data_IF_304892299619
#
_entry.id   IF_304892299619
#
_cell.length_a   1.000
_cell.length_b   1.000
_cell.length_c   1.000
_cell.angle_alpha   90.00
_cell.angle_beta   90.00
_cell.angle_gamma   90.00
#
_symmetry.space_group_name_H-M   'P 1'
#
loop_
_entity.id
_entity.type
_entity.pdbx_description
1 polymer ?
#
# COMPACT_ATOMS: atom_id res chain seq x y z
N UNK A 1 -24.11 -0.15 19.04
CA UNK A 1 -23.96 -0.86 17.63
C UNK A 1 -22.10 -1.81 18.06
N UNK A 2 -22.08 -2.42 18.92
CA UNK A 2 -21.07 -3.12 19.45
C UNK A 2 -19.90 -3.21 18.17
N UNK A 3 -19.77 -3.69 16.97
CA UNK A 3 -19.22 -4.02 15.91
C UNK A 3 -18.54 -3.17 15.21
N UNK A 4 -19.16 -2.40 15.36
CA UNK A 4 -18.55 -0.68 14.52
C UNK A 4 -17.54 -0.10 15.30
N UNK A 5 -17.63 0.27 16.73
CA UNK A 5 -16.53 0.35 17.61
C UNK A 5 -15.59 -0.69 17.69
N UNK A 6 -15.65 -1.74 17.59
CA UNK A 6 -14.90 -3.06 17.45
C UNK A 6 -14.34 -2.95 16.13
N UNK A 7 -14.58 -2.40 14.78
CA UNK A 7 -13.71 -2.27 13.82
C UNK A 7 -12.73 -1.01 13.89
N UNK A 8 -13.04 -0.13 14.40
CA UNK A 8 -12.29 1.03 14.52
C UNK A 8 -10.80 1.02 15.84
N UNK A 9 -11.47 -0.10 16.74
CA UNK A 9 -10.26 -0.12 17.82
C UNK A 9 -9.57 -1.15 17.39
N UNK A 10 -9.83 -2.24 16.50
CA UNK A 10 -8.79 -3.29 15.75
C UNK A 10 -7.68 -2.27 14.58
N UNK A 11 -8.54 -1.66 14.06
CA UNK A 11 -7.73 -0.19 13.19
C UNK A 11 -6.55 0.72 13.52
N UNK A 12 -7.42 1.17 14.90
CA UNK A 12 -6.09 1.64 15.75
C UNK A 12 -4.84 0.98 16.12
N UNK A 13 -5.39 -0.66 16.68
CA UNK A 13 -4.31 -1.85 17.13
C UNK A 13 -3.78 -2.22 15.86
N UNK A 14 -3.97 -1.84 15.10
CA UNK A 14 -3.21 -2.37 13.70
C UNK A 14 -2.19 -1.19 13.38
N UNK A 15 -2.93 0.12 13.45
CA UNK A 15 -1.48 1.01 12.99
C UNK A 15 -1.03 1.76 14.31
N UNK A 16 -1.01 1.49 15.06
CA UNK A 16 -0.05 1.12 15.86
C UNK A 16 0.73 -0.21 16.01
N UNK A 17 0.68 -1.24 15.89
CA UNK A 17 1.68 -2.02 15.26
C UNK A 17 2.62 -2.18 14.35
N UNK A 18 2.04 -1.50 13.02
CA UNK A 18 2.57 -1.06 12.25
C UNK A 18 3.60 0.06 12.06
N UNK A 19 3.41 0.95 13.62
CA UNK A 19 4.44 2.08 13.49
C UNK A 19 5.43 1.22 14.76
N UNK A 20 5.19 0.67 15.65
CA UNK A 20 5.97 -0.11 16.69
C UNK A 20 7.14 -1.16 15.76
N UNK A 21 6.65 -1.43 15.44
CA UNK A 21 7.57 -2.96 14.14
C UNK A 21 8.39 -1.84 12.94
N UNK A 22 7.80 -0.58 12.42
CA UNK A 22 8.63 0.21 11.48
C UNK A 22 9.62 0.99 12.39
N UNK A 23 9.08 1.79 13.57
CA UNK A 23 9.92 2.00 14.50
C UNK A 23 11.52 1.25 14.81
N UNK A 24 10.96 0.34 15.79
CA UNK A 24 12.26 -1.03 15.86
C UNK A 24 12.73 -1.61 14.08
N UNK A 25 12.15 -1.02 13.18
CA UNK A 25 13.27 -1.36 11.65
C UNK A 25 14.47 0.04 11.59
N UNK A 26 13.93 0.81 12.46
CA UNK A 26 14.85 1.89 12.78
C UNK A 26 14.23 3.07 11.12
N UNK A 27 12.87 3.02 10.97
CA UNK A 27 12.26 3.56 9.46
C UNK A 27 11.61 5.22 10.80
N UNK A 28 11.46 6.16 9.98
CA UNK A 28 11.28 7.15 10.98
C UNK A 28 9.78 7.84 9.97
N UNK A 29 8.73 8.37 10.77
CA UNK A 29 7.41 8.71 10.49
C UNK A 29 7.25 10.47 10.05
N UNK A 30 7.38 10.63 8.60
CA UNK A 30 7.84 11.78 8.41
C UNK A 30 6.29 12.09 7.27
N UNK A 31 5.95 13.13 8.26
CA UNK A 31 4.61 13.76 7.43
C UNK A 31 4.78 14.25 5.79
N UNK A 32 4.11 14.26 5.22
CA UNK A 32 3.98 14.90 3.79
C UNK A 32 3.10 15.56 3.30
N UNK A 33 3.40 16.78 2.62
CA UNK A 33 2.22 17.74 1.86
C UNK A 33 1.15 17.31 1.46
N UNK A 34 0.16 17.21 1.93
CA UNK A 34 -1.64 17.10 1.09
C UNK A 34 -2.29 18.13 0.33
N UNK A 35 -1.55 18.95 -0.04
CA UNK A 35 -1.40 20.32 -0.75
C UNK A 35 -0.38 20.40 -2.03
N UNK A 36 -0.59 19.63 -3.05
CA UNK A 36 0.58 19.27 -3.81
C UNK A 36 0.18 19.55 -5.78
N UNK A 37 1.21 19.49 -6.29
CA UNK A 37 1.12 19.76 -7.76
C UNK A 37 0.61 18.70 -8.49
N UNK A 38 -0.47 19.23 -9.24
CA UNK A 38 -1.13 17.95 -10.07
C UNK A 38 0.20 17.37 -11.06
N UNK A 39 0.06 15.98 -11.18
CA UNK A 39 0.97 15.35 -12.34
C UNK A 39 0.20 14.72 -12.90
N UNK A 40 0.08 14.80 -14.14
CA UNK A 40 -0.92 14.18 -15.35
C UNK A 40 -0.81 12.51 -15.34
N UNK A 41 0.07 12.22 -14.33
CA UNK A 41 -0.30 10.24 -14.40
C UNK A 41 -1.02 9.51 -12.98
N UNK A 42 -1.68 8.30 -13.71
CA UNK A 42 -1.98 7.81 -13.01
C UNK A 42 -3.75 7.88 -12.87
N UNK A 43 -4.13 8.42 -11.33
CA UNK A 43 -5.59 8.38 -11.45
C UNK A 43 -6.06 9.91 -11.90
N UNK A 44 -7.68 10.46 -11.64
CA UNK A 44 -7.65 11.88 -11.75
C UNK A 44 -7.43 11.96 -10.44
N UNK A 45 -7.03 13.69 -10.70
CA UNK A 45 -6.87 14.28 -9.19
C UNK A 45 -8.24 14.77 -8.81
N UNK A 46 -7.79 14.75 -7.34
CA UNK A 46 -8.94 15.83 -6.60
C UNK A 46 -8.34 17.52 -6.46
N UNK A 47 -9.26 18.46 -7.42
CA UNK A 47 -8.78 19.67 -8.10
C UNK A 47 -9.00 20.56 -6.42
N UNK A 48 -8.11 21.58 -5.44
CA UNK A 48 -8.11 22.25 -4.53
C UNK A 48 -7.86 23.92 -5.19
N UNK A 49 -9.00 24.59 -5.41
CA UNK A 49 -8.57 26.09 -5.94
C UNK A 49 -7.91 26.89 -4.80
N UNK A 50 -7.09 27.79 -5.66
CA UNK A 50 -5.88 28.48 -4.83
C UNK A 50 -7.08 30.00 -4.89
N UNK A 51 -6.86 30.62 -3.41
CA UNK A 51 -7.25 31.63 -2.98
C UNK A 51 -6.76 33.16 -3.60
N UNK A 52 -5.13 32.58 -3.11
CA UNK A 52 -3.95 33.14 -3.18
C UNK A 52 -3.52 33.67 -4.74
N UNK A 53 -3.37 32.19 -5.45
CA UNK A 53 -2.95 32.51 -6.79
C UNK A 53 -4.35 32.17 -7.54
N UNK A 54 -5.00 33.65 -8.00
CA UNK A 54 -5.98 33.05 -9.46
C UNK A 54 -6.20 32.04 -10.87
N UNK A 55 -6.69 31.01 -10.83
CA UNK A 55 -6.47 30.59 -12.33
C UNK A 55 -5.74 29.24 -11.73
N UNK A 56 -5.40 29.06 -10.36
CA UNK A 56 -4.47 28.07 -9.72
C UNK A 56 -4.87 27.11 -9.21
N UNK A 57 -4.36 26.16 -9.03
CA UNK A 57 -4.95 24.76 -7.97
C UNK A 57 -4.06 24.47 -7.59
N UNK A 58 -3.92 23.28 -6.50
CA UNK A 58 -3.21 22.70 -5.76
C UNK A 58 -4.17 21.20 -6.38
N UNK A 59 -4.01 19.72 -6.20
CA UNK A 59 -4.06 18.90 -6.28
C UNK A 59 -4.19 18.14 -5.02
N UNK A 60 -5.14 16.81 -4.72
CA UNK A 60 -4.28 16.22 -3.47
C UNK A 60 -3.68 14.99 -3.83
N UNK A 61 -2.72 14.34 -3.30
CA UNK A 61 -2.22 13.25 -3.65
C UNK A 61 -2.58 12.07 -3.70
N UNK A 62 -2.42 10.94 -4.54
CA UNK A 62 -2.58 9.95 -4.74
C UNK A 62 -2.01 8.85 -4.01
N UNK A 63 -0.62 9.40 -3.72
CA UNK A 63 0.02 8.60 -2.65
C UNK A 63 1.41 9.75 -2.48
N UNK A 64 2.43 9.63 -1.68
CA UNK A 64 3.57 10.41 -1.41
C UNK A 64 4.59 10.02 -2.20
N UNK A 65 4.40 9.75 -3.14
CA UNK A 65 5.46 8.87 -4.10
C UNK A 65 6.78 9.60 -4.34
N UNK A 66 6.31 11.17 -4.64
CA UNK A 66 7.42 11.99 -5.30
C UNK A 66 7.75 12.52 -4.08
N UNK A 67 7.45 12.47 -2.47
CA UNK A 67 7.93 12.99 -1.51
C UNK A 67 8.70 11.95 -0.84
N UNK A 68 8.31 10.83 -0.88
CA UNK A 68 9.07 9.69 -0.46
C UNK A 68 10.40 9.46 -1.31
N UNK A 69 10.63 9.50 -2.47
CA UNK A 69 11.83 9.77 -3.39
C UNK A 69 12.81 10.80 -3.44
N UNK A 70 12.30 12.29 -2.98
CA UNK A 70 12.22 12.94 -2.34
C UNK A 70 13.19 12.93 -0.79
N UNK A 71 12.69 12.48 0.03
CA UNK A 71 13.36 12.01 1.22
C UNK A 71 14.48 11.11 1.01
N UNK A 72 14.67 10.49 0.24
CA UNK A 72 15.43 9.31 0.23
C UNK A 72 16.57 9.88 -0.90
N UNK A 73 17.03 10.71 -1.28
CA UNK A 73 17.73 11.55 -1.83
C UNK A 73 17.92 12.77 -0.95
N UNK A 74 17.71 13.14 -0.34
CA UNK A 74 17.73 14.24 1.18
C UNK A 74 18.57 13.30 2.47
N UNK A 75 18.68 12.25 2.09
CA UNK A 75 19.29 11.28 3.30
C UNK A 75 18.52 10.68 4.08
N UNK A 76 17.57 10.56 4.28
CA UNK A 76 16.12 9.77 4.69
C UNK A 76 16.39 8.84 4.70
N UNK A 77 17.17 7.66 4.81
CA UNK A 77 17.30 6.31 4.60
C UNK A 77 16.36 5.19 4.94
N UNK A 78 15.71 5.64 5.78
CA UNK A 78 14.49 4.67 5.92
C UNK A 78 12.81 5.55 6.92
N UNK A 79 12.20 5.91 5.59
CA UNK A 79 11.38 6.51 6.02
C UNK A 79 9.40 5.42 5.89
N UNK A 80 8.82 5.76 6.63
CA UNK A 80 7.22 5.55 6.41
C UNK A 80 6.22 6.89 7.14
N UNK A 81 5.26 6.40 6.72
CA UNK A 81 3.66 7.18 7.03
C UNK A 81 2.35 6.72 6.56
N UNK A 82 1.77 6.39 7.82
CA UNK A 82 0.43 6.06 7.66
C UNK A 82 -0.05 7.43 6.65
N UNK A 83 -0.42 7.52 5.61
CA UNK A 83 -0.78 8.57 4.89
C UNK A 83 -2.18 8.54 4.57
N UNK A 84 -2.60 9.66 3.99
CA UNK A 84 -4.29 9.87 3.92
C UNK A 84 -3.48 10.20 1.98
N UNK A 85 -4.41 9.14 1.30
CA UNK A 85 -4.15 9.28 -0.07
C UNK A 85 -6.24 9.65 -0.68
N UNK A 86 -6.28 10.29 -1.88
CA UNK A 86 -6.91 10.74 -2.53
C UNK A 86 -7.23 10.64 -4.00
N UNK A 87 -7.97 9.62 -4.47
CA UNK A 87 -8.08 9.37 -6.23
C UNK A 87 -9.93 9.67 -6.49
N UNK A 88 -9.75 10.42 -7.59
CA UNK A 88 -10.79 10.85 -8.07
C UNK A 88 -11.57 9.92 -9.15
N UNK A 89 -11.85 8.34 -8.39
CA UNK A 89 -12.06 7.55 -9.54
C UNK A 89 -13.53 7.11 -8.99
N UNK A 90 -14.37 6.34 -10.03
CA UNK A 90 -15.65 5.63 -9.49
C UNK A 90 -15.50 4.72 -8.19
N UNK A 91 -16.12 4.33 -7.65
CA UNK A 91 -16.38 3.81 -6.23
C UNK A 91 -16.97 2.35 -6.40
N UNK A 92 -15.97 1.46 -5.81
CA UNK A 92 -16.41 0.17 -5.81
C UNK A 92 -16.55 -0.60 -4.29
N UNK A 93 -16.77 -1.24 -4.27
CA UNK A 93 -17.16 -2.22 -2.43
C UNK A 93 -15.62 -2.00 -1.75
N UNK A 94 -14.50 -2.02 -2.52
CA UNK A 94 -13.20 -1.64 -1.99
C UNK A 94 -12.80 -0.70 -2.27
N UNK A 95 -13.36 0.18 -2.89
CA UNK A 95 -12.80 1.41 -3.72
C UNK A 95 -13.75 2.88 -3.00
N UNK A 96 -12.51 3.54 -2.11
CA UNK A 96 -13.17 5.26 -1.40
C UNK A 96 -11.83 6.32 -2.39
N UNK A 97 -13.10 7.05 -2.44
CA UNK A 97 -12.02 8.36 -3.24
C UNK A 97 -10.83 8.99 -2.14
N UNK A 98 -11.31 8.99 -0.84
CA UNK A 98 -10.23 8.79 0.53
C UNK A 98 -9.84 7.39 0.95
N UNK A 99 -8.49 7.41 1.43
CA UNK A 99 -8.38 6.02 1.62
C UNK A 99 -6.81 6.09 2.40
N UNK A 100 -6.26 5.47 3.32
CA UNK A 100 -5.16 5.44 4.02
C UNK A 100 -3.79 4.43 2.94
N UNK A 101 -3.09 4.62 3.20
CA UNK A 101 -1.66 4.13 2.87
C UNK A 101 -1.00 3.99 3.95
N UNK A 102 -0.16 2.73 4.25
CA UNK A 102 1.12 2.19 4.79
C UNK A 102 2.10 2.75 3.73
N UNK A 103 2.83 4.11 3.73
CA UNK A 103 3.63 4.44 3.19
C UNK A 103 4.99 4.46 3.35
N UNK A 104 5.82 3.37 2.66
CA UNK A 104 7.43 3.35 3.35
C UNK A 104 7.88 3.21 1.73
N UNK A 105 9.85 3.84 2.10
CA UNK A 105 10.77 3.95 1.08
C UNK A 105 11.77 3.49 2.01
N UNK A 106 12.94 2.76 1.49
CA UNK A 106 13.96 2.37 1.84
C UNK A 106 15.47 3.08 0.98
N UNK A 107 16.15 3.64 1.29
CA UNK A 107 17.47 3.93 0.52
C UNK A 107 18.17 2.88 0.71
N UNK A 108 19.22 2.32 -0.86
CA UNK A 108 19.97 1.43 -1.02
C UNK A 108 19.31 -0.34 -0.55
N UNK A 109 18.19 -0.05 -0.83
CA UNK A 109 18.07 -1.79 -0.37
C UNK A 109 17.29 -2.21 -2.29
N UNK A 110 17.43 -3.75 -1.72
CA UNK A 110 17.11 -4.38 -3.38
C UNK A 110 15.78 -5.09 -2.88
N UNK A 111 14.87 -5.68 -3.91
CA UNK A 111 13.91 -6.28 -3.70
C UNK A 111 13.34 -6.93 -2.41
N UNK A 112 14.26 -8.15 -2.00
CA UNK A 112 14.54 -8.99 -1.11
C UNK A 112 14.87 -8.26 -0.30
N UNK A 113 14.96 -7.11 0.12
CA UNK A 113 15.10 -6.20 1.25
C UNK A 113 13.64 -5.71 1.80
N UNK A 114 13.39 -5.30 0.95
CA UNK A 114 11.52 -4.45 0.68
C UNK A 114 10.87 -5.50 1.24
N UNK A 115 11.06 -6.55 0.70
CA UNK A 115 9.87 -7.54 0.96
C UNK A 115 10.04 -8.55 2.43
N UNK A 116 11.24 -8.67 3.01
CA UNK A 116 11.69 -8.67 4.18
C UNK A 116 10.51 -7.87 5.66
N UNK A 117 11.35 -6.94 5.41
CA UNK A 117 10.46 -5.98 5.87
C UNK A 117 9.12 -5.68 5.89
N UNK A 118 8.28 -6.07 4.63
CA UNK A 118 6.67 -6.00 4.30
C UNK A 118 5.97 -7.14 5.35
N UNK A 119 6.97 -8.48 4.76
CA UNK A 119 6.62 -10.01 5.14
C UNK A 119 6.27 -9.80 6.92
N UNK A 120 7.52 -9.22 7.03
CA UNK A 120 7.82 -8.90 8.84
C UNK A 120 6.91 -8.42 9.66
N UNK A 121 6.86 -7.13 9.24
CA UNK A 121 5.19 -5.80 9.24
C UNK A 121 4.28 -7.17 9.65
N UNK A 122 3.37 -7.61 8.57
CA UNK A 122 2.46 -8.49 8.17
C UNK A 122 2.23 -9.53 9.39
N UNK A 123 3.35 -9.99 9.58
CA UNK A 123 3.44 -11.08 10.76
C UNK A 123 3.26 -10.60 12.20
N UNK A 124 4.33 -9.75 12.16
CA UNK A 124 4.40 -8.75 13.81
C UNK A 124 2.83 -8.41 14.00
N UNK A 125 2.04 -7.70 12.81
CA UNK A 125 0.97 -7.17 13.01
C UNK A 125 0.00 -8.38 13.04
N UNK A 126 -0.18 -9.25 12.53
CA UNK A 126 -1.52 -10.36 12.69
C UNK A 126 -1.03 -11.33 14.22
N UNK A 127 0.30 -11.76 14.26
CA UNK A 127 0.08 -12.33 15.87
C UNK A 127 -0.04 -10.83 16.71
N UNK A 128 0.54 -9.88 17.05
CA UNK A 128 0.17 -9.20 17.76
C UNK A 128 -1.12 -8.65 18.33
N UNK A 129 -2.46 -8.12 17.04
CA UNK A 129 -3.35 -8.26 16.73
C UNK A 129 -4.58 -8.90 17.13
N UNK A 130 -4.44 -9.76 16.07
CA UNK A 130 -4.81 -11.38 16.28
C UNK A 130 -4.13 -12.27 16.51
N UNK A 131 -3.54 -12.43 17.12
CA UNK A 131 -3.42 -13.58 17.71
C UNK A 131 -3.02 -14.90 16.72
N UNK A 132 -2.78 -14.63 15.65
CA UNK A 132 -2.43 -15.65 14.33
C UNK A 132 -0.93 -15.26 14.14
N UNK A 133 -0.54 -16.71 14.12
CA UNK A 133 1.43 -16.67 13.10
C UNK A 133 0.94 -16.81 11.81
N UNK A 134 2.04 -16.35 11.34
CA UNK A 134 1.88 -16.15 9.66
C UNK A 134 2.76 -17.37 9.33
N UNK A 135 3.46 -17.73 7.88
CA UNK A 135 4.21 -18.37 7.94
C UNK A 135 5.19 -17.82 6.70
N UNK A 136 6.57 -17.27 7.01
CA UNK A 136 7.10 -16.59 6.42
C UNK A 136 8.51 -17.48 6.03
N UNK A 137 9.47 -17.00 4.29
CA UNK A 137 8.76 -16.62 3.40
C UNK A 137 7.54 -16.88 3.15
N UNK A 138 6.68 -15.42 2.52
CA UNK A 138 5.40 -15.52 1.79
C UNK A 138 5.90 -16.52 0.59
N UNK A 139 4.56 -17.44 -0.51
CA UNK A 139 4.77 -17.93 -1.47
C UNK A 139 5.07 -17.17 -2.25
N UNK A 140 6.10 -16.96 -3.45
CA UNK A 140 6.53 -16.16 -4.65
C UNK A 140 5.92 -16.31 -6.12
N UNK A 141 5.43 -15.78 -6.51
CA UNK A 141 4.58 -16.41 -8.11
C UNK A 141 5.20 -15.12 -8.96
N UNK A 142 5.29 -15.85 -9.92
CA UNK A 142 5.93 -15.20 -11.37
C UNK A 142 4.69 -14.36 -11.50
N UNK A 143 4.85 -13.02 -12.75
CA UNK A 143 3.40 -12.28 -12.78
C UNK A 143 2.79 -13.53 -14.18
N UNK A 144 3.78 -13.95 -14.81
CA UNK A 144 3.11 -14.85 -15.92
C UNK A 144 2.66 -15.83 -15.32
N UNK A 145 3.33 -16.67 -15.10
CA UNK A 145 2.44 -18.02 -13.64
C UNK A 145 1.43 -17.60 -13.19
N UNK A 146 1.15 -16.25 -12.57
CA UNK A 146 -0.07 -16.01 -11.89
C UNK A 146 -1.65 -16.25 -12.83
N UNK A 147 -1.22 -15.17 -14.05
CA UNK A 147 -2.44 -15.12 -15.86
C UNK A 147 -2.33 -16.61 -16.37
N UNK A 148 -1.43 -16.89 -16.55
CA UNK A 148 -1.34 -18.62 -17.01
C UNK A 148 -2.24 -19.64 -16.27
N UNK A 149 -1.78 -19.89 -14.84
CA UNK A 149 -2.41 -20.46 -13.94
C UNK A 149 -3.78 -20.18 -13.08
N UNK A 150 -4.03 -18.90 -12.94
CA UNK A 150 -5.02 -18.27 -12.57
C UNK A 150 -6.16 -17.28 -13.43
N UNK A 151 -5.47 -16.83 -14.63
CA UNK A 151 -5.98 -15.15 -14.79
C UNK A 151 -6.21 -14.43 -13.92
N UNK A 152 -5.57 -14.07 -12.94
CA UNK A 152 -5.45 -13.50 -12.34
C UNK A 152 -3.97 -12.79 -11.50
N UNK A 153 -3.58 -11.37 -11.91
CA UNK A 153 -2.43 -11.11 -10.61
C UNK A 153 -2.67 -10.96 -9.12
N UNK A 154 -3.63 -11.29 -8.78
CA UNK A 154 -4.02 -11.38 -7.06
C UNK A 154 -4.81 -12.56 -6.81
N UNK A 155 -4.21 -13.60 -7.28
CA UNK A 155 -4.86 -15.36 -7.27
C UNK A 155 -5.15 -15.57 -5.79
N UNK A 156 -6.38 -15.88 -5.46
CA UNK A 156 -6.76 -16.63 -4.21
C UNK A 156 -6.51 -17.89 -4.26
N UNK A 157 -5.35 -18.10 -3.38
CA UNK A 157 -4.38 -19.48 -3.63
C UNK A 157 -5.38 -20.61 -2.20
N UNK A 158 -6.31 -20.28 -1.73
CA UNK A 158 -7.28 -20.89 -1.08
C UNK A 158 -8.03 -21.93 -1.57
N UNK A 159 -7.86 -21.55 -2.83
CA UNK A 159 -8.25 -23.18 -3.55
C UNK A 159 -7.32 -23.53 -4.50
N UNK A 160 -7.37 -24.78 -4.76
CA UNK A 160 -6.26 -25.34 -5.79
C UNK A 160 -7.03 -25.76 -7.29
N UNK A 161 -7.95 -24.59 -7.99
CA UNK A 161 -8.80 -24.72 -9.67
C UNK A 161 -7.54 -23.69 -10.30
N UNK A 162 -6.37 -24.53 -10.83
CA UNK A 162 -5.48 -24.00 -11.48
C UNK A 162 -6.37 -24.13 -13.57
N UNK A 163 -6.33 -23.07 -13.77
CA UNK A 163 -6.02 -23.35 -15.41
C UNK A 163 -5.27 -24.25 -16.02
N UNK A 164 -5.92 -25.11 -16.92
CA UNK A 164 -4.57 -25.86 -17.83
C UNK A 164 -5.21 -25.62 -19.39
N UNK A 165 -3.56 -24.97 -20.24
CA UNK A 165 -3.50 -25.23 -21.42
C UNK A 165 -4.12 -25.83 -22.16
N UNK A 166 -4.97 -25.91 -23.18
CA UNK A 166 -5.48 -27.70 -23.88
C UNK A 166 -5.69 -27.03 -24.90
N UNK A 167 -4.77 -25.90 -25.93
CA UNK A 167 -4.51 -25.92 -27.17
C UNK A 167 -4.09 -26.64 -27.87
N UNK A 168 -3.27 -27.58 -27.51
CA UNK A 168 -2.12 -28.65 -28.30
C UNK A 168 -3.44 -30.07 -28.31
N UNK A 169 -4.58 -29.99 -27.72
CA UNK A 169 -5.76 -31.07 -28.21
C UNK A 169 -6.79 -30.32 -28.80
N UNK A 170 -6.83 -29.19 -29.26
CA UNK A 170 -7.70 -28.26 -30.56
C UNK A 170 -7.36 -28.28 -31.78
N UNK A 171 -6.11 -28.83 -32.26
CA UNK A 171 -5.11 -28.74 -33.61
C UNK A 171 -5.65 -29.86 -34.27
#
# INVERSE_FOLDING_TARGET
RPSMTQNMVLRHRVAKAVRDYLDGQNFLEIETPTLVRSTPEGARDYLVPSRVHPGSFYALPQSPQIFKQLLMVSGMDRYFQIARCFRDEDLRADRQPEFTQIDMEMSFAGQDDVLGVVEGMLEHMFRTVMGVDIEMPFPRMPYHEAIEFYGSDKPDMRYDMRFHNVEEYLA
#
